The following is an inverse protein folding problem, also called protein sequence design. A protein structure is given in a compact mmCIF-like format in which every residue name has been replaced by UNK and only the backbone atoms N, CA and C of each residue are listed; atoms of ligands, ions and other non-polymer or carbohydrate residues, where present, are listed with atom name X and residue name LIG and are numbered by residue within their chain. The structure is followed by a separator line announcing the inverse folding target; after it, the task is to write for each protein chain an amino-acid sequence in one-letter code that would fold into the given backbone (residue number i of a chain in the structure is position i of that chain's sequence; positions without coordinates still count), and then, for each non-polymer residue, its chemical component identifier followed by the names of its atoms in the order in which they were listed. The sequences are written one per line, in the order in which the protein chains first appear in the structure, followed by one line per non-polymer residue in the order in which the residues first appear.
data_IF_104946081304
#
_entry.id   IF_104946081304
#
_cell.length_a   1.000
_cell.length_b   1.000
_cell.length_c   1.000
_cell.angle_alpha   90.00
_cell.angle_beta   90.00
_cell.angle_gamma   90.00
#
_symmetry.space_group_name_H-M   'P 1'
#
loop_
_entity.id
_entity.type
_entity.pdbx_description
1 polymer ?
#
# COMPACT_ATOMS: atom_id res chain seq x y z
N UNK A 1 -41.73 0.96 -34.75
CA UNK A 1 -41.50 1.64 -33.28
C UNK A 1 -40.67 1.23 -32.15
N UNK A 2 -41.61 -0.23 -32.04
CA UNK A 2 -41.45 -0.88 -30.65
C UNK A 2 -39.51 -1.95 -30.83
N UNK A 3 -39.75 -2.20 -31.90
CA UNK A 3 -38.07 -2.95 -32.09
C UNK A 3 -37.10 -1.89 -31.97
N UNK A 4 -36.97 -0.72 -32.42
CA UNK A 4 -36.30 0.03 -32.06
C UNK A 4 -36.03 0.81 -30.25
N UNK A 5 -37.14 0.90 -29.89
CA UNK A 5 -37.28 1.19 -28.47
C UNK A 5 -36.24 -0.13 -27.87
N UNK A 6 -36.72 -1.27 -27.96
CA UNK A 6 -36.69 -2.82 -27.85
C UNK A 6 -34.84 -2.60 -27.51
N UNK A 7 -34.04 -2.00 -28.89
CA UNK A 7 -32.73 -2.09 -29.16
C UNK A 7 -31.80 -1.10 -28.39
N UNK A 8 -32.76 0.46 -27.94
CA UNK A 8 -32.08 1.25 -27.40
C UNK A 8 -31.91 1.00 -25.62
N UNK A 9 -33.20 -0.02 -25.24
CA UNK A 9 -33.36 -0.19 -23.95
C UNK A 9 -32.52 -1.57 -23.58
N UNK A 10 -32.08 -2.41 -24.53
CA UNK A 10 -31.32 -3.65 -24.12
C UNK A 10 -29.59 -2.78 -24.29
N UNK A 11 -29.01 -1.78 -25.13
CA UNK A 11 -28.32 -1.20 -25.04
C UNK A 11 -27.64 -0.07 -23.57
N UNK A 12 -29.07 0.33 -23.15
CA UNK A 12 -28.91 1.42 -22.19
C UNK A 12 -28.48 0.11 -20.82
N UNK A 13 -29.15 -1.18 -20.85
CA UNK A 13 -29.00 -2.01 -19.98
C UNK A 13 -27.25 -2.89 -20.20
N UNK A 14 -26.87 -2.64 -21.08
CA UNK A 14 -25.77 -3.39 -21.79
C UNK A 14 -24.67 -2.09 -21.26
N UNK A 15 -24.82 -1.02 -21.42
CA UNK A 15 -24.28 -0.26 -20.98
C UNK A 15 -23.80 0.33 -19.25
N UNK A 16 -25.07 0.27 -18.90
CA UNK A 16 -25.34 -0.39 -16.69
C UNK A 16 -23.97 -0.71 -16.44
N UNK A 17 -24.55 -1.92 -17.13
CA UNK A 17 -23.88 -3.27 -16.61
C UNK A 17 -22.40 -3.18 -16.95
N UNK A 18 -21.54 -2.74 -18.33
CA UNK A 18 -20.33 -2.56 -18.44
C UNK A 18 -19.84 -1.08 -17.53
N UNK A 19 -20.10 -0.21 -17.26
CA UNK A 19 -20.21 1.21 -16.47
C UNK A 19 -19.30 0.23 -15.33
N UNK A 20 -20.63 -0.65 -14.52
CA UNK A 20 -20.94 -1.20 -13.59
C UNK A 20 -19.63 -1.96 -13.38
N UNK A 21 -19.33 -2.83 -14.08
CA UNK A 21 -17.64 -3.70 -14.43
C UNK A 21 -16.51 -3.00 -13.94
N UNK A 22 -16.62 -2.20 -15.02
CA UNK A 22 -15.60 -0.97 -15.48
C UNK A 22 -15.05 -0.46 -14.19
N UNK A 23 -16.31 0.42 -13.90
CA UNK A 23 -15.98 0.86 -11.91
C UNK A 23 -15.71 0.28 -10.89
N UNK A 24 -16.02 -1.15 -11.28
CA UNK A 24 -15.66 -2.25 -9.98
C UNK A 24 -13.73 -2.50 -10.34
N UNK A 25 -13.81 -2.53 -11.83
CA UNK A 25 -12.46 -2.63 -12.05
C UNK A 25 -11.25 -1.72 -11.51
N UNK A 26 -12.05 -0.60 -11.89
CA UNK A 26 -10.99 0.06 -11.28
C UNK A 26 -10.55 0.72 -9.70
N UNK A 27 -11.83 0.47 -9.28
CA UNK A 27 -12.01 0.71 -7.33
C UNK A 27 -10.98 -0.56 -6.98
N UNK A 28 -11.13 -1.62 -7.60
CA UNK A 28 -10.26 -3.02 -6.85
C UNK A 28 -8.80 -2.49 -7.46
N UNK A 29 -8.63 -2.23 -8.39
CA UNK A 29 -7.24 -1.40 -8.51
C UNK A 29 -6.83 -0.47 -7.81
N UNK A 30 -7.34 0.51 -8.03
CA UNK A 30 -7.46 2.01 -7.12
C UNK A 30 -7.20 1.34 -5.70
N UNK A 31 -8.11 0.72 -5.01
CA UNK A 31 -7.87 0.32 -3.60
C UNK A 31 -6.71 -0.91 -3.15
N UNK A 32 -6.10 -1.67 -4.19
CA UNK A 32 -5.00 -2.28 -4.08
C UNK A 32 -3.46 -1.26 -4.47
N UNK A 33 -3.77 -0.28 -5.25
CA UNK A 33 -2.65 0.83 -5.00
C UNK A 33 -2.21 1.97 -4.23
N UNK A 34 -3.53 1.87 -3.60
CA UNK A 34 -3.89 2.72 -2.03
C UNK A 34 -3.62 1.51 -1.03
N UNK A 35 -3.33 0.62 -0.92
CA UNK A 35 -2.64 -0.21 0.17
C UNK A 35 -1.41 -0.17 -0.09
N UNK A 36 -0.45 -0.44 -1.05
CA UNK A 36 0.37 -0.41 -1.34
C UNK A 36 1.48 0.84 -0.83
N UNK A 37 0.70 2.06 -1.56
CA UNK A 37 1.33 3.16 -1.30
C UNK A 37 0.76 3.13 0.36
N UNK A 38 0.33 3.24 1.33
CA UNK A 38 0.17 2.97 2.68
C UNK A 38 1.24 1.89 3.49
N UNK A 39 1.99 0.89 2.89
CA UNK A 39 3.23 -0.20 2.63
C UNK A 39 4.39 0.83 3.32
N UNK A 40 4.38 2.02 2.88
CA UNK A 40 5.89 2.38 2.13
C UNK A 40 5.49 4.02 2.80
N UNK A 41 4.26 4.76 3.01
CA UNK A 41 4.10 6.27 3.69
C UNK A 41 3.09 5.88 4.90
N UNK A 42 3.13 6.70 5.90
CA UNK A 42 2.32 6.81 6.61
C UNK A 42 0.92 7.18 5.72
N UNK A 43 -0.22 7.16 6.28
CA UNK A 43 -1.33 7.71 5.99
C UNK A 43 -1.86 8.90 5.20
N UNK A 44 -1.59 10.00 6.21
CA UNK A 44 -1.66 11.35 6.02
C UNK A 44 -0.41 11.98 4.79
N UNK A 45 0.85 11.54 5.00
CA UNK A 45 1.17 11.81 3.50
C UNK A 45 0.97 10.84 2.44
N UNK A 46 0.41 9.86 2.51
CA UNK A 46 0.25 9.71 1.13
C UNK A 46 -1.40 10.30 0.83
N UNK A 47 -2.19 10.43 1.80
CA UNK A 47 -3.39 11.67 1.46
C UNK A 47 -3.01 12.78 0.89
N UNK A 48 -2.04 13.41 1.21
CA UNK A 48 -1.91 15.00 0.92
C UNK A 48 -1.46 14.76 -0.17
N UNK A 49 -0.37 13.44 -0.62
CA UNK A 49 0.31 13.88 -1.96
C UNK A 49 -0.92 13.47 -2.88
N UNK A 50 -2.12 12.85 -2.36
CA UNK A 50 -2.62 12.77 -3.94
C UNK A 50 -3.40 13.53 -4.00
N UNK A 51 -4.29 14.44 -2.88
CA UNK A 51 -4.92 15.75 -3.00
C UNK A 51 -4.28 17.02 -3.55
N UNK A 52 -2.61 17.13 -3.07
CA UNK A 52 -2.18 18.31 -3.95
C UNK A 52 -1.15 18.16 -4.48
N UNK A 53 -0.47 16.75 -4.41
CA UNK A 53 0.70 16.40 -5.43
C UNK A 53 2.05 16.78 -4.23
N UNK A 54 1.91 17.28 -3.33
CA UNK A 54 3.10 17.46 -2.28
C UNK A 54 2.77 17.49 -0.45
N UNK A 55 3.52 17.48 0.04
CA UNK A 55 3.41 17.49 1.22
C UNK A 55 3.97 18.63 2.27
N UNK A 56 3.61 19.66 2.73
CA UNK A 56 4.29 20.85 3.47
C UNK A 56 5.20 20.00 4.48
N UNK A 57 6.65 20.33 4.75
CA UNK A 57 6.79 20.02 6.07
C UNK A 57 6.30 19.90 7.01
N UNK A 58 6.25 19.15 8.12
CA UNK A 58 5.67 19.56 9.87
C UNK A 58 6.50 19.06 10.68
N UNK A 59 6.60 19.96 11.87
CA UNK A 59 7.17 20.13 13.11
C UNK A 59 6.78 19.76 13.85
N UNK A 60 6.89 18.35 14.68
CA UNK A 60 6.63 17.46 15.72
C UNK A 60 7.12 18.42 17.31
N UNK A 61 6.26 18.68 18.19
CA UNK A 61 6.93 18.97 19.20
C UNK A 61 7.58 18.15 20.26
N UNK A 62 6.81 16.96 19.98
CA UNK A 62 7.75 15.90 20.76
C UNK A 62 7.73 14.70 19.64
N UNK A 63 8.71 13.85 19.66
CA UNK A 63 9.05 12.64 18.99
C UNK A 63 9.82 11.30 19.71
N UNK A 64 9.47 10.51 19.37
CA UNK A 64 10.65 9.51 19.77
C UNK A 64 11.00 8.47 18.59
N UNK A 65 12.09 8.13 18.59
CA UNK A 65 12.92 7.97 17.06
C UNK A 65 13.82 6.47 18.08
N UNK A 66 13.33 5.40 16.92
CA UNK A 66 14.31 4.40 17.38
C UNK A 66 15.19 3.66 16.51
N UNK A 67 16.77 3.69 16.88
CA UNK A 67 17.77 3.43 15.72
C UNK A 67 18.23 1.96 16.69
N UNK A 68 18.24 0.56 15.33
CA UNK A 68 18.79 -0.23 15.70
C UNK A 68 19.43 -1.05 14.94
N UNK A 69 20.66 -1.69 15.29
CA UNK A 69 21.42 -2.38 14.24
C UNK A 69 21.51 -3.86 15.16
N UNK A 70 22.13 -4.59 13.40
CA UNK A 70 22.16 -6.12 14.05
C UNK A 70 24.07 -5.81 14.07
N UNK A 71 24.10 -6.40 15.52
CA UNK A 71 25.53 -6.57 16.06
C UNK A 71 26.06 -7.89 15.36
N UNK A 72 27.16 -7.84 14.64
CA UNK A 72 27.75 -8.71 13.82
C UNK A 72 27.21 -9.15 12.12
N UNK A 73 26.23 -8.23 11.92
CA UNK A 73 26.33 -8.41 10.40
C UNK A 73 27.08 -8.87 9.74
N UNK A 74 28.34 -8.27 9.29
CA UNK A 74 29.39 -8.37 8.12
C UNK A 74 29.96 -9.60 8.22
N UNK A 75 30.20 -10.31 9.97
CA UNK A 75 30.19 -11.65 10.18
C UNK A 75 29.40 -12.78 9.92
N UNK A 76 28.28 -12.55 10.13
CA UNK A 76 27.22 -13.54 9.38
C UNK A 76 27.11 -13.31 8.43
N UNK A 77 27.30 -12.50 7.61
CA UNK A 77 27.12 -12.69 5.74
C UNK A 77 28.72 -13.36 5.27
N UNK A 78 29.28 -12.85 6.15
CA UNK A 78 30.65 -13.69 6.07
C UNK A 78 31.30 -15.32 6.12
N UNK A 79 29.78 -15.86 6.50
CA UNK A 79 29.91 -17.39 6.58
C UNK A 79 28.76 -18.06 6.37
N UNK A 80 27.34 -16.97 5.85
CA UNK A 80 26.22 -17.35 5.10
C UNK A 80 25.78 -17.25 3.81
N UNK A 81 25.11 -18.20 3.12
CA UNK A 81 24.97 -17.47 1.62
C UNK A 81 23.94 -16.23 1.53
N UNK A 82 24.22 -15.64 0.95
CA UNK A 82 23.31 -14.57 0.12
C UNK A 82 21.82 -14.78 0.50
N UNK A 83 21.18 -16.33 -0.07
CA UNK A 83 20.02 -16.21 0.78
C UNK A 83 20.01 -16.76 1.79
N UNK A 84 20.46 -17.47 2.62
CA UNK A 84 20.10 -17.14 4.32
C UNK A 84 20.07 -15.69 4.66
N UNK A 85 20.61 -14.89 4.66
CA UNK A 85 21.05 -13.75 4.96
C UNK A 85 19.58 -13.13 4.72
N UNK A 86 19.32 -13.00 3.06
CA UNK A 86 17.74 -12.59 2.99
C UNK A 86 16.95 -13.10 3.53
N UNK A 87 16.79 -14.64 3.94
CA UNK A 87 15.84 -15.38 4.86
C UNK A 87 15.82 -14.73 6.22
N UNK A 88 16.79 -14.60 6.66
CA UNK A 88 16.76 -14.17 8.45
C UNK A 88 16.69 -12.70 8.64
N UNK A 89 17.09 -11.68 7.38
CA UNK A 89 16.35 -10.37 7.33
C UNK A 89 15.14 -10.37 7.42
N UNK A 90 13.90 -11.32 6.12
CA UNK A 90 13.10 -10.92 6.20
C UNK A 90 12.13 -11.49 7.54
N UNK A 91 12.70 -12.28 8.06
CA UNK A 91 12.24 -13.14 9.42
C UNK A 91 12.11 -11.74 10.32
N UNK A 92 13.25 -11.28 10.02
CA UNK A 92 13.41 -10.21 11.52
C UNK A 92 12.60 -8.83 11.02
N UNK A 93 12.21 -8.48 9.95
CA UNK A 93 11.61 -7.15 9.12
C UNK A 93 10.12 -7.61 9.81
N UNK A 94 9.55 -9.13 9.37
CA UNK A 94 8.10 -9.90 9.31
C UNK A 94 8.07 -9.63 11.11
N UNK A 95 8.76 -9.90 11.77
CA UNK A 95 8.38 -9.96 13.59
C UNK A 95 8.55 -8.33 13.80
N UNK A 96 9.10 -7.71 13.31
CA UNK A 96 8.72 -6.18 13.84
C UNK A 96 8.04 -5.58 12.99
N UNK A 97 7.53 -5.65 12.15
CA UNK A 97 6.08 -5.04 11.14
C UNK A 97 4.92 -5.46 11.99
N UNK A 98 5.01 -7.03 12.55
CA UNK A 98 3.94 -7.10 13.01
C UNK A 98 3.61 -6.90 14.55
N UNK A 99 4.71 -6.49 15.05
CA UNK A 99 5.06 -5.49 16.67
C UNK A 99 4.51 -4.00 16.17
N UNK A 100 5.14 -3.78 15.27
CA UNK A 100 4.72 -1.84 15.17
C UNK A 100 3.17 -2.24 14.65
N UNK A 101 2.54 -2.79 14.06
CA UNK A 101 1.06 -2.88 13.80
C UNK A 101 0.27 -3.10 15.04
N UNK A 102 1.01 -3.47 16.06
CA UNK A 102 0.14 -3.67 17.15
C UNK A 102 -0.07 -2.49 18.08
N UNK A 103 1.41 -1.59 17.69
CA UNK A 103 1.20 -0.67 18.95
C UNK A 103 1.35 0.64 17.93
N UNK A 104 0.32 1.20 17.00
CA UNK A 104 0.02 1.74 15.72
C UNK A 104 1.44 2.79 15.71
N UNK A 105 2.86 1.97 15.46
CA UNK A 105 3.99 2.89 15.35
C UNK A 105 4.62 2.84 13.74
N UNK A 106 4.57 4.01 13.59
CA UNK A 106 5.21 4.21 11.58
C UNK A 106 6.76 3.98 11.94
N UNK A 107 7.28 2.86 10.95
CA UNK A 107 8.37 2.77 10.09
C UNK A 107 9.54 3.33 9.74
#
# INVERSE_FOLDING_TARGET
MDTLIRRLQLYSRNLEHLVEERTQLYKAERDRADQLNFMLLPRLVVKSLKEKGFVEPELYEEVTVYFSDIVGFTTICKYSTPMEVVDMLNDIYKNFDHILDHHNVYK
#
